data_IF_243356295392
#
_entry.id   IF_243356295392
#
_cell.length_a   1.000
_cell.length_b   1.000
_cell.length_c   1.000
_cell.angle_alpha   90.00
_cell.angle_beta   90.00
_cell.angle_gamma   90.00
#
_symmetry.space_group_name_H-M   'P 1'
#
loop_
_entity.id
_entity.type
_entity.pdbx_description
1 polymer ?
#
# COMPACT_ATOMS: atom_id res chain seq x y z
N UNK A 1 -23.52 7.38 56.22
CA UNK A 1 -24.81 8.35 54.90
C UNK A 1 -23.80 9.05 54.25
N UNK A 2 -23.86 8.62 52.82
CA UNK A 2 -22.91 9.54 52.01
C UNK A 2 -23.88 10.48 51.63
N UNK A 3 -22.86 12.07 51.90
CA UNK A 3 -23.58 13.16 51.48
C UNK A 3 -23.41 12.73 49.73
N UNK A 4 -24.30 12.79 48.90
CA UNK A 4 -24.15 12.84 47.97
C UNK A 4 -24.14 14.87 47.39
N UNK A 5 -23.24 15.18 46.89
CA UNK A 5 -22.80 16.58 46.59
C UNK A 5 -23.43 17.00 45.67
N UNK A 6 -24.68 17.20 45.95
CA UNK A 6 -25.59 17.44 44.68
C UNK A 6 -24.89 18.95 43.91
N UNK A 7 -23.80 18.67 42.98
CA UNK A 7 -23.51 20.23 42.15
C UNK A 7 -24.94 20.90 41.85
N UNK A 8 -24.69 21.94 41.69
CA UNK A 8 -25.73 22.81 41.36
C UNK A 8 -25.14 23.10 39.65
N UNK A 9 -26.49 22.44 38.91
CA UNK A 9 -26.28 22.60 37.40
C UNK A 9 -25.74 23.69 36.78
N UNK A 10 -24.60 23.77 36.68
CA UNK A 10 -23.92 25.56 36.30
C UNK A 10 -24.31 25.34 34.65
N UNK A 11 -25.14 26.97 34.16
CA UNK A 11 -25.37 26.94 32.96
C UNK A 11 -24.20 27.06 32.23
N UNK A 12 -23.80 26.41 30.96
CA UNK A 12 -22.62 27.05 30.29
C UNK A 12 -21.94 28.03 29.92
N UNK A 13 -22.83 28.91 29.47
CA UNK A 13 -22.83 30.79 29.34
C UNK A 13 -22.09 31.46 30.92
N UNK A 14 -22.29 30.59 31.83
CA UNK A 14 -21.60 31.22 33.13
C UNK A 14 -20.10 30.16 33.87
N UNK A 15 -20.09 29.23 33.41
CA UNK A 15 -18.93 28.71 33.59
C UNK A 15 -17.73 29.67 33.41
N UNK A 16 -16.56 29.42 34.14
CA UNK A 16 -15.35 30.39 34.14
C UNK A 16 -14.45 29.97 32.95
N UNK A 17 -13.89 31.00 32.27
CA UNK A 17 -13.58 29.64 31.12
C UNK A 17 -12.01 29.66 31.31
N UNK A 18 -11.36 28.00 31.47
CA UNK A 18 -10.71 27.73 31.59
C UNK A 18 -9.76 27.25 30.37
N UNK A 19 -8.67 27.61 29.82
CA UNK A 19 -7.55 27.38 29.28
C UNK A 19 -6.26 26.92 29.69
N UNK A 20 -5.74 25.77 28.88
CA UNK A 20 -4.80 25.17 28.56
C UNK A 20 -4.35 24.47 27.19
N UNK A 21 -3.71 24.84 27.25
CA UNK A 21 -2.64 24.92 26.21
C UNK A 21 -3.44 25.55 25.06
N UNK A 22 -3.58 26.64 24.85
CA UNK A 22 -4.59 27.51 24.38
C UNK A 22 -6.06 26.60 23.52
N UNK A 23 -6.28 26.18 24.30
CA UNK A 23 -7.56 25.38 24.39
C UNK A 23 -8.36 25.67 25.19
N UNK A 24 -9.63 25.66 25.30
CA UNK A 24 -10.84 26.00 26.12
C UNK A 24 -11.15 24.58 26.68
N UNK A 25 -11.09 23.78 28.47
CA UNK A 25 -11.04 22.63 28.72
C UNK A 25 -12.24 23.01 29.84
N UNK A 26 -13.23 22.24 30.08
CA UNK A 26 -13.58 21.60 31.39
C UNK A 26 -13.45 20.65 31.96
N UNK A 27 -13.69 21.00 33.29
CA UNK A 27 -13.33 19.37 34.47
C UNK A 27 -14.33 18.93 34.38
N UNK A 28 -13.87 17.53 35.40
CA UNK A 28 -14.92 16.43 35.67
C UNK A 28 -16.56 16.88 36.13
N UNK A 29 -15.74 17.40 36.98
CA UNK A 29 -17.00 18.20 38.10
C UNK A 29 -17.98 19.31 37.31
N UNK A 30 -17.61 20.01 36.85
CA UNK A 30 -18.38 20.66 35.82
C UNK A 30 -19.28 19.88 34.60
N UNK A 31 -18.17 19.08 34.11
CA UNK A 31 -19.18 18.65 33.02
C UNK A 31 -20.21 17.28 33.48
N UNK A 32 -19.83 16.86 35.10
CA UNK A 32 -21.33 16.37 35.48
C UNK A 32 -22.45 16.94 36.31
N UNK A 33 -22.21 18.51 36.52
CA UNK A 33 -22.86 19.21 37.01
C UNK A 33 -24.09 19.46 35.94
N UNK A 34 -23.29 19.55 34.39
CA UNK A 34 -23.67 20.21 33.51
C UNK A 34 -25.10 19.26 32.75
N UNK A 35 -24.13 18.17 32.71
CA UNK A 35 -24.96 16.46 31.82
C UNK A 35 -26.01 16.01 33.00
N UNK A 36 -25.74 16.60 34.55
CA UNK A 36 -27.21 16.13 35.72
C UNK A 36 -26.56 14.82 36.08
N UNK A 37 -25.61 14.58 35.81
CA UNK A 37 -24.81 13.19 36.31
C UNK A 37 -23.91 13.52 37.75
N UNK A 38 -23.05 12.36 38.20
CA UNK A 38 -22.39 12.47 39.20
C UNK A 38 -20.80 12.17 37.97
N UNK A 39 -19.69 13.05 39.10
CA UNK A 39 -18.12 12.98 38.59
C UNK A 39 -17.85 11.59 38.39
N UNK A 40 -18.37 10.34 39.31
CA UNK A 40 -18.22 9.76 39.20
C UNK A 40 -18.28 8.57 37.97
N UNK A 41 -19.30 8.93 37.90
CA UNK A 41 -20.14 8.50 36.71
C UNK A 41 -19.21 8.59 35.19
N UNK A 42 -18.76 10.28 35.29
CA UNK A 42 -17.91 10.49 33.91
C UNK A 42 -16.67 9.81 34.12
N UNK A 43 -16.19 9.57 35.26
CA UNK A 43 -14.66 9.16 35.61
C UNK A 43 -15.06 7.51 34.87
N UNK A 44 -16.21 6.41 35.42
CA UNK A 44 -16.21 5.16 35.33
C UNK A 44 -16.57 4.67 33.71
N UNK A 45 -17.46 5.83 33.03
CA UNK A 45 -17.80 5.87 31.56
C UNK A 45 -16.09 5.84 30.83
N UNK A 46 -15.38 7.12 31.27
CA UNK A 46 -14.49 7.26 30.42
C UNK A 46 -13.45 5.82 30.93
N UNK A 47 -13.40 5.16 31.79
CA UNK A 47 -12.28 4.05 31.92
C UNK A 47 -12.78 2.49 31.43
N UNK A 48 -13.90 2.67 31.18
CA UNK A 48 -14.79 1.57 30.20
C UNK A 48 -14.48 2.09 28.71
N UNK A 49 -14.65 3.08 28.44
CA UNK A 49 -14.22 3.07 27.24
C UNK A 49 -13.20 4.03 26.80
N UNK A 50 -11.86 3.78 27.27
CA UNK A 50 -10.92 4.47 27.30
C UNK A 50 -10.26 4.32 25.92
N UNK A 51 -10.08 3.24 25.20
CA UNK A 51 -9.82 3.35 23.53
C UNK A 51 -10.62 4.36 22.84
N UNK A 52 -11.56 4.66 23.29
CA UNK A 52 -11.94 5.71 22.60
C UNK A 52 -11.55 7.20 22.96
N UNK A 53 -11.20 7.54 23.59
CA UNK A 53 -10.09 8.57 24.10
C UNK A 53 -9.01 8.65 24.55
N UNK A 54 -8.35 9.49 23.36
CA UNK A 54 -7.08 10.48 23.05
C UNK A 54 -6.20 11.19 24.04
N UNK A 55 -5.94 10.98 24.33
CA UNK A 55 -4.64 12.25 25.14
C UNK A 55 -4.74 13.11 23.83
N UNK A 56 -4.63 14.58 24.72
CA UNK A 56 -4.71 15.89 23.58
C UNK A 56 -5.20 15.97 22.72
N UNK A 57 -6.06 14.82 22.15
CA UNK A 57 -7.35 15.26 21.36
C UNK A 57 -8.69 15.56 22.20
N UNK A 58 -8.99 14.55 23.27
CA UNK A 58 -10.13 14.25 23.94
C UNK A 58 -10.07 14.62 25.19
N UNK A 59 -9.23 14.58 26.13
CA UNK A 59 -8.36 15.14 27.42
C UNK A 59 -7.14 15.38 27.50
N UNK A 60 -6.85 15.87 28.83
CA UNK A 60 -5.61 15.94 29.35
C UNK A 60 -5.33 15.39 30.98
N UNK A 61 -4.39 14.62 30.99
CA UNK A 61 -4.62 14.34 32.69
C UNK A 61 -3.02 15.13 32.55
N UNK A 62 -3.42 16.13 34.06
CA UNK A 62 -2.35 16.80 34.36
C UNK A 62 -2.34 16.21 36.26
N UNK A 63 -0.60 16.48 36.33
CA UNK A 63 -0.67 15.64 37.52
C UNK A 63 1.18 16.07 38.14
N UNK A 64 1.26 16.15 39.22
CA UNK A 64 2.74 16.93 39.76
C UNK A 64 2.72 18.15 40.01
N UNK A 65 4.34 18.99 39.73
CA UNK A 65 4.18 20.47 39.52
C UNK A 65 3.05 21.25 38.42
N UNK A 66 2.74 20.47 37.36
CA UNK A 66 1.83 21.13 36.40
C UNK A 66 0.53 21.19 36.99
N UNK A 67 0.13 20.63 38.06
CA UNK A 67 -0.87 20.72 38.90
C UNK A 67 -1.03 21.81 39.55
N UNK A 68 -0.26 21.82 40.03
CA UNK A 68 0.59 22.97 41.31
C UNK A 68 0.11 24.39 40.95
N UNK A 69 1.02 24.55 39.89
CA UNK A 69 0.90 26.18 38.69
C UNK A 69 -0.52 25.99 37.86
N UNK A 70 -1.71 25.24 37.86
CA UNK A 70 -2.77 25.10 37.23
C UNK A 70 -3.94 25.67 38.59
N UNK A 71 -3.48 25.27 40.46
CA UNK A 71 -4.19 25.02 41.08
C UNK A 71 -3.68 27.21 41.71
N UNK A 72 -3.09 27.67 41.01
CA UNK A 72 -2.79 29.08 41.32
C UNK A 72 -3.53 29.66 40.44
N UNK A 73 -3.45 29.35 39.26
CA UNK A 73 -4.19 29.91 38.16
C UNK A 73 -5.87 29.85 38.11
N UNK A 74 -6.16 28.97 38.50
CA UNK A 74 -7.55 28.83 38.81
C UNK A 74 -8.63 29.36 40.45
N UNK A 75 -7.68 29.77 41.29
CA UNK A 75 -8.44 30.51 42.37
C UNK A 75 -9.52 29.62 42.66
N UNK A 76 -10.08 29.79 44.36
CA UNK A 76 -9.24 28.88 44.88
C UNK A 76 -10.24 27.48 45.27
N UNK A 77 -11.46 27.67 44.42
CA UNK A 77 -12.69 27.10 45.03
C UNK A 77 -12.60 25.81 44.31
N UNK A 78 -12.65 25.65 42.73
CA UNK A 78 -12.85 24.85 41.68
C UNK A 78 -11.90 23.59 41.61
N UNK A 79 -10.45 23.12 42.42
CA UNK A 79 -9.71 21.52 42.70
C UNK A 79 -8.95 21.40 44.04
N UNK A 80 -9.95 21.03 44.52
CA UNK A 80 -9.53 20.35 46.08
C UNK A 80 -8.36 20.49 45.71
N UNK A 81 -7.62 20.92 47.29
CA UNK A 81 -6.11 20.67 47.78
C UNK A 81 -5.60 19.36 47.57
N UNK A 82 -6.75 18.12 47.82
CA UNK A 82 -6.23 16.40 47.87
C UNK A 82 -6.11 16.24 46.57
N UNK A 83 -6.61 16.56 45.16
CA UNK A 83 -6.70 15.53 43.90
C UNK A 83 -4.96 15.62 43.49
N UNK A 84 -4.66 14.60 43.37
CA UNK A 84 -3.64 13.99 42.74
C UNK A 84 -3.28 14.24 41.69
N UNK A 85 -4.46 14.05 40.58
CA UNK A 85 -4.54 14.28 39.41
C UNK A 85 -5.57 14.69 38.87
N UNK A 86 -5.60 15.89 37.81
CA UNK A 86 -6.67 16.39 37.00
C UNK A 86 -7.45 16.11 35.63
N UNK A 87 -8.01 15.86 35.47
CA UNK A 87 -8.49 15.25 34.32
C UNK A 87 -9.14 16.72 33.47
N UNK A 88 -8.68 17.12 32.04
CA UNK A 88 -9.95 18.24 31.57
C UNK A 88 -10.47 17.87 30.44
N UNK A 89 -11.11 18.35 30.12
CA UNK A 89 -12.07 17.87 29.22
C UNK A 89 -12.06 18.84 27.68
N UNK A 90 -11.55 18.38 26.71
CA UNK A 90 -11.52 19.55 25.54
C UNK A 90 -13.18 19.51 24.70
N UNK A 91 -13.37 20.05 23.74
CA UNK A 91 -14.85 19.98 23.33
C UNK A 91 -15.37 18.29 22.61
N UNK A 92 -14.22 17.64 22.11
CA UNK A 92 -14.38 16.36 21.89
C UNK A 92 -14.63 15.54 22.59
N UNK A 93 -13.97 15.59 23.88
CA UNK A 93 -14.17 15.00 25.13
C UNK A 93 -15.46 15.20 25.74
N UNK A 94 -16.31 16.16 25.78
CA UNK A 94 -17.45 16.42 26.54
C UNK A 94 -18.55 15.89 25.34
N UNK A 95 -18.25 16.11 23.84
CA UNK A 95 -18.96 15.64 23.14
C UNK A 95 -19.06 13.90 23.02
N UNK A 96 -17.65 13.29 23.56
CA UNK A 96 -18.06 11.80 23.77
C UNK A 96 -18.89 11.52 24.86
N UNK A 97 -18.18 12.79 26.29
CA UNK A 97 -19.38 12.17 26.91
C UNK A 97 -20.80 12.26 27.00
N UNK A 98 -21.34 13.28 26.21
CA UNK A 98 -23.00 13.06 26.04
C UNK A 98 -23.35 11.81 25.54
N UNK A 99 -22.38 11.69 24.04
CA UNK A 99 -23.02 10.26 23.46
C UNK A 99 -23.06 9.35 23.76
N UNK A 100 -22.40 8.87 25.42
CA UNK A 100 -21.95 7.80 26.08
C UNK A 100 -23.26 8.05 27.26
N UNK A 101 -23.40 9.19 27.83
CA UNK A 101 -24.48 9.28 29.00
C UNK A 101 -25.98 9.10 27.83
N UNK A 102 -26.20 9.10 26.95
CA UNK A 102 -27.84 8.74 26.03
C UNK A 102 -28.75 9.70 26.61
N UNK A 103 -28.35 11.20 27.37
CA UNK A 103 -29.38 11.59 27.78
C UNK A 103 -29.74 13.04 27.52
N UNK A 104 -31.47 13.67 27.25
CA UNK A 104 -31.37 14.36 26.28
C UNK A 104 -31.03 15.72 26.75
N UNK A 105 -30.83 15.80 28.42
CA UNK A 105 -29.77 17.01 29.22
C UNK A 105 -27.73 16.89 28.74
N UNK A 106 -27.97 16.14 28.84
CA UNK A 106 -26.48 15.78 28.19
C UNK A 106 -26.11 16.07 26.75
N UNK A 107 -27.31 15.97 26.14
CA UNK A 107 -27.33 16.39 24.61
C UNK A 107 -27.46 17.65 24.43
N UNK A 108 -28.50 18.13 25.20
CA UNK A 108 -28.32 20.37 25.17
C UNK A 108 -27.64 20.86 25.86
N UNK A 109 -27.11 20.73 26.92
CA UNK A 109 -26.15 20.78 27.64
C UNK A 109 -24.57 20.66 26.68
N UNK A 110 -24.14 19.52 26.40
CA UNK A 110 -23.47 19.91 25.23
C UNK A 110 -23.53 20.76 24.15
N UNK A 111 -24.47 21.34 23.45
CA UNK A 111 -24.54 22.49 22.83
C UNK A 111 -24.51 23.35 23.22
N UNK A 112 -25.09 23.63 24.14
CA UNK A 112 -24.77 25.14 25.50
C UNK A 112 -23.33 25.34 25.27
N UNK A 113 -22.43 24.30 25.69
CA UNK A 113 -21.32 24.03 26.12
C UNK A 113 -20.08 24.43 24.44
N UNK A 114 -20.54 23.83 23.55
CA UNK A 114 -20.40 24.42 22.27
C UNK A 114 -20.47 25.75 22.19
N UNK A 115 -21.96 26.25 22.02
CA UNK A 115 -22.40 27.53 21.71
C UNK A 115 -21.54 28.69 22.40
N UNK A 116 -21.58 28.27 23.70
CA UNK A 116 -21.26 29.59 24.95
C UNK A 116 -19.88 29.29 25.47
N UNK A 117 -19.34 28.03 25.54
CA UNK A 117 -18.21 28.06 26.10
C UNK A 117 -16.75 27.64 24.82
N UNK A 118 -16.88 26.76 24.13
CA UNK A 118 -15.88 25.94 23.44
C UNK A 118 -15.78 27.15 22.12
N UNK A 119 -16.79 27.57 21.36
CA UNK A 119 -16.74 28.65 20.56
C UNK A 119 -15.82 29.97 20.97
N UNK A 120 -14.74 29.58 20.91
CA UNK A 120 -13.82 30.79 20.92
C UNK A 120 -13.83 31.78 19.27
N UNK A 121 -14.99 32.59 19.71
CA UNK A 121 -15.37 33.85 18.52
C UNK A 121 -14.43 34.89 18.19
N UNK A 122 -13.67 34.65 18.79
CA UNK A 122 -12.88 36.01 18.34
C UNK A 122 -11.14 34.74 18.24
N UNK A 123 -10.03 34.95 17.42
CA UNK A 123 -8.86 34.65 17.33
C UNK A 123 -8.51 33.22 16.49
N UNK A 124 -9.04 32.78 15.80
CA UNK A 124 -9.25 32.22 14.25
C UNK A 124 -9.24 33.59 13.86
N UNK A 125 -8.62 34.21 13.25
CA UNK A 125 -8.84 35.09 11.74
C UNK A 125 -9.17 34.20 11.19
N UNK A 126 -10.44 33.81 10.98
CA UNK A 126 -11.12 33.59 9.68
C UNK A 126 -11.28 34.83 9.05
N UNK A 127 -11.04 35.83 8.15
CA UNK A 127 -10.74 36.90 7.94
C UNK A 127 -12.24 37.20 8.18
N UNK A 128 -12.72 38.19 8.59
CA UNK A 128 -14.18 39.04 8.74
C UNK A 128 -14.84 38.52 7.45
N UNK A 129 -16.02 39.07 6.92
CA UNK A 129 -16.59 38.48 5.10
C UNK A 129 -15.75 40.18 5.35
N UNK A 130 -14.62 40.19 4.88
CA UNK A 130 -14.28 41.01 3.73
C UNK A 130 -14.91 41.22 2.30
N UNK A 131 -15.87 41.67 2.46
CA UNK A 131 -16.22 41.85 0.98
C UNK A 131 -15.07 41.94 0.01
N UNK A 132 -15.07 40.70 -0.64
CA UNK A 132 -13.64 40.66 -1.41
C UNK A 132 -13.33 41.75 -2.78
N UNK A 133 -12.31 42.46 -2.59
CA UNK A 133 -12.96 43.49 -3.21
C UNK A 133 -13.04 42.94 -4.99
N UNK A 134 -13.55 43.07 -6.03
CA UNK A 134 -13.67 42.79 -7.50
C UNK A 134 -12.29 42.81 -7.96
N UNK A 135 -11.12 42.74 -7.19
CA UNK A 135 -9.78 42.64 -7.98
C UNK A 135 -9.41 41.12 -7.25
N UNK A 136 -9.38 41.03 -5.34
CA UNK A 136 -9.26 39.76 -5.28
C UNK A 136 -9.93 38.59 -5.72
N UNK A 137 -11.67 38.21 -5.98
CA UNK A 137 -12.56 38.03 -6.73
C UNK A 137 -11.80 37.23 -8.14
N UNK A 138 -11.18 38.56 -8.74
CA UNK A 138 -10.78 38.04 -10.36
C UNK A 138 -9.24 37.26 -10.38
N UNK A 139 -8.90 37.59 -9.27
CA UNK A 139 -7.49 36.81 -8.76
C UNK A 139 -7.51 35.10 -8.55
N UNK A 140 -9.01 35.01 -7.85
CA UNK A 140 -9.24 33.50 -7.05
C UNK A 140 -9.96 32.90 -8.24
N UNK A 141 -10.47 33.61 -9.30
CA UNK A 141 -10.93 33.17 -10.39
C UNK A 141 -9.76 32.76 -11.22
N UNK A 142 -9.21 33.56 -12.00
CA UNK A 142 -7.92 33.34 -12.50
C UNK A 142 -6.76 32.30 -11.60
N UNK A 143 -6.69 32.20 -10.98
CA UNK A 143 -6.13 31.04 -10.12
C UNK A 143 -6.51 29.77 -9.86
N UNK A 144 -7.72 29.77 -10.06
CA UNK A 144 -8.63 28.52 -10.43
C UNK A 144 -8.58 28.26 -11.54
N UNK A 145 -8.65 29.16 -12.57
CA UNK A 145 -8.61 28.26 -13.99
C UNK A 145 -7.29 28.24 -14.68
N UNK A 146 -6.45 29.08 -13.54
CA UNK A 146 -4.78 28.35 -13.74
C UNK A 146 -4.95 26.60 -13.49
N UNK A 147 -5.51 26.44 -12.47
CA UNK A 147 -5.28 25.03 -11.73
C UNK A 147 -5.93 24.25 -12.61
N UNK A 148 -7.26 24.48 -13.23
CA UNK A 148 -7.61 23.59 -13.69
C UNK A 148 -6.89 23.30 -15.11
N UNK A 149 -6.33 24.31 -15.88
CA UNK A 149 -5.46 24.35 -16.78
C UNK A 149 -4.13 23.35 -16.34
N UNK A 150 -3.83 23.38 -15.64
CA UNK A 150 -2.41 23.18 -15.49
C UNK A 150 -2.90 21.39 -15.03
N UNK A 151 -4.09 21.34 -14.46
CA UNK A 151 -4.29 19.95 -14.02
C UNK A 151 -4.76 19.01 -15.55
N UNK A 152 -5.42 19.46 -16.39
CA UNK A 152 -5.60 19.17 -17.81
C UNK A 152 -4.12 18.54 -18.59
N UNK A 153 -3.29 19.67 -18.69
CA UNK A 153 -1.93 19.23 -19.03
C UNK A 153 -1.18 18.17 -18.13
N UNK A 154 -1.06 18.14 -17.11
CA UNK A 154 -0.79 17.04 -16.04
C UNK A 154 -1.31 15.52 -16.91
N UNK A 155 -2.88 15.85 -17.04
CA UNK A 155 -3.76 14.70 -17.38
C UNK A 155 -2.79 14.06 -18.54
N UNK A 156 -3.10 14.99 -19.58
CA UNK A 156 -2.57 15.02 -21.16
C UNK A 156 -1.15 14.34 -21.03
N UNK A 157 -0.17 15.03 -20.07
CA UNK A 157 0.85 14.34 -19.96
C UNK A 157 1.24 12.64 -19.90
N UNK A 158 0.19 12.59 -18.65
CA UNK A 158 0.25 11.00 -18.08
C UNK A 158 -0.17 10.29 -19.36
N UNK A 159 -1.44 10.35 -19.68
CA UNK A 159 -1.75 9.76 -20.90
C UNK A 159 -0.53 9.58 -21.86
N UNK A 160 -0.04 10.27 -22.60
CA UNK A 160 1.25 10.23 -23.65
C UNK A 160 2.25 9.28 -22.83
N UNK A 161 2.36 9.43 -21.74
CA UNK A 161 3.45 8.76 -20.87
C UNK A 161 2.93 7.50 -20.90
N UNK A 162 1.87 6.81 -20.26
CA UNK A 162 0.84 5.60 -20.23
C UNK A 162 1.41 5.37 -21.99
N UNK A 163 0.53 5.69 -22.84
CA UNK A 163 0.86 5.50 -24.73
C UNK A 163 2.22 4.92 -25.01
N UNK A 164 3.20 5.72 -24.69
CA UNK A 164 4.48 5.01 -24.77
C UNK A 164 4.77 3.93 -23.78
N UNK A 165 4.42 3.66 -22.39
CA UNK A 165 4.57 2.38 -22.08
C UNK A 165 3.96 1.25 -22.61
N UNK A 166 2.97 1.46 -22.99
CA UNK A 166 2.08 0.03 -23.89
C UNK A 166 3.06 0.12 -24.86
N UNK A 167 3.16 1.01 -25.96
CA UNK A 167 3.65 0.98 -27.25
C UNK A 167 5.21 -0.16 -26.89
N UNK A 168 6.01 0.33 -25.89
CA UNK A 168 7.05 -0.43 -25.57
C UNK A 168 7.43 -1.40 -25.22
N UNK A 169 6.10 -2.16 -23.81
CA UNK A 169 5.37 -3.23 -23.79
C UNK A 169 5.02 -3.78 -24.78
N UNK A 170 4.58 -3.78 -25.87
CA UNK A 170 4.11 -4.18 -27.25
C UNK A 170 5.16 -5.02 -27.54
N UNK A 171 6.07 -3.75 -28.17
CA UNK A 171 7.06 -3.96 -28.73
C UNK A 171 8.09 -4.75 -28.49
N UNK A 172 8.67 -5.21 -26.66
CA UNK A 172 9.25 -6.06 -26.34
C UNK A 172 8.68 -7.39 -25.91
N UNK A 173 7.15 -7.48 -25.74
CA UNK A 173 6.40 -8.67 -26.25
C UNK A 173 6.57 -9.28 -27.89
N UNK A 174 6.21 -8.62 -28.37
CA UNK A 174 6.66 -8.94 -30.02
C UNK A 174 8.18 -9.52 -30.32
N UNK A 175 9.01 -8.78 -29.71
CA UNK A 175 10.50 -8.92 -29.35
C UNK A 175 10.24 -10.51 -29.01
N UNK A 176 10.13 -10.71 -27.70
CA UNK A 176 10.08 -12.03 -27.10
C UNK A 176 9.86 -13.33 -27.86
N UNK A 177 8.19 -12.89 -29.04
CA UNK A 177 7.96 -14.11 -29.41
C UNK A 177 8.77 -14.23 -30.97
N UNK A 178 9.18 -13.16 -31.12
CA UNK A 178 9.57 -13.44 -32.54
C UNK A 178 11.24 -13.90 -31.86
N UNK A 179 11.82 -13.95 -31.03
CA UNK A 179 12.96 -14.52 -30.24
C UNK A 179 12.63 -16.36 -30.03
N UNK A 180 11.35 -16.19 -29.33
CA UNK A 180 10.87 -17.83 -29.40
C UNK A 180 10.55 -18.70 -30.88
N UNK A 181 10.30 -17.52 -32.16
CA UNK A 181 10.07 -18.47 -33.00
C UNK A 181 11.33 -18.96 -33.55
N UNK A 182 12.35 -17.55 -33.16
CA UNK A 182 13.67 -18.17 -34.35
C UNK A 182 14.08 -19.13 -33.52
N UNK A 183 14.42 -19.66 -32.02
CA UNK A 183 14.74 -20.59 -32.19
C UNK A 183 13.88 -21.52 -32.09
N UNK A 184 12.65 -21.68 -32.24
CA UNK A 184 11.79 -22.76 -32.53
C UNK A 184 12.41 -22.86 -33.65
N UNK A 185 12.99 -22.27 -34.83
CA UNK A 185 13.10 -22.89 -36.57
C UNK A 185 14.98 -23.21 -36.07
N UNK A 186 15.37 -22.56 -35.47
CA UNK A 186 16.91 -22.98 -35.08
C UNK A 186 17.14 -24.47 -34.56
N UNK A 187 15.81 -25.16 -33.83
CA UNK A 187 15.43 -26.24 -33.07
C UNK A 187 15.54 -26.81 -34.00
N UNK A 188 14.42 -26.26 -34.88
CA UNK A 188 13.44 -27.74 -36.08
C UNK A 188 14.71 -27.86 -37.15
N UNK A 189 15.42 -26.96 -37.39
CA UNK A 189 16.50 -26.61 -38.20
C UNK A 189 17.43 -28.22 -37.78
N UNK A 190 18.42 -27.86 -36.72
CA UNK A 190 18.98 -29.09 -35.50
C UNK A 190 18.12 -30.18 -35.88
N UNK A 191 17.29 -30.22 -35.50
CA UNK A 191 16.08 -31.83 -35.55
C UNK A 191 16.17 -32.37 -36.82
N UNK A 192 16.10 -31.43 -37.96
CA UNK A 192 16.30 -31.64 -39.38
C UNK A 192 17.91 -32.13 -39.73
N UNK A 193 18.33 -31.89 -39.04
CA UNK A 193 20.04 -31.94 -39.21
C UNK A 193 20.28 -33.38 -38.76
N UNK A 194 19.71 -33.46 -37.34
CA UNK A 194 19.86 -34.61 -36.55
C UNK A 194 18.76 -36.52 -37.45
N UNK A 195 18.20 -35.58 -38.09
CA UNK A 195 17.27 -37.12 -39.29
C UNK A 195 18.00 -37.15 -40.61
N UNK A 196 19.00 -36.34 -40.97
CA UNK A 196 19.91 -36.31 -42.13
C UNK A 196 21.19 -37.05 -41.86
N UNK A 197 22.02 -36.58 -40.34
CA UNK A 197 23.19 -37.35 -40.38
C UNK A 197 23.26 -37.23 -38.89
N UNK A 198 24.11 -38.45 -38.26
CA UNK A 198 23.89 -38.49 -37.02
C UNK A 198 25.44 -39.53 -36.55
N UNK A 199 26.04 -38.81 -34.95
CA UNK A 199 26.99 -39.75 -35.10
C UNK A 199 26.86 -40.55 -34.09
N UNK A 200 27.91 -41.47 -33.74
CA UNK A 200 28.10 -42.93 -33.09
C UNK A 200 27.65 -42.73 -32.01
N UNK A 201 27.80 -42.13 -30.92
CA UNK A 201 27.47 -42.04 -29.62
C UNK A 201 26.20 -41.66 -29.46
N UNK A 202 25.52 -40.25 -30.16
CA UNK A 202 23.80 -40.62 -30.56
C UNK A 202 23.21 -41.68 -30.44
N UNK A 203 23.95 -41.72 -32.00
CA UNK A 203 22.52 -43.65 -32.14
C UNK A 203 22.65 -44.32 -30.87
N UNK A 204 23.68 -44.43 -30.07
CA UNK A 204 24.55 -44.93 -29.05
C UNK A 204 23.55 -44.80 -28.13
N UNK A 205 23.33 -43.81 -27.79
CA UNK A 205 22.07 -43.13 -26.52
C UNK A 205 20.54 -43.11 -26.77
N UNK A 206 20.62 -43.35 -28.10
CA UNK A 206 19.19 -43.36 -28.74
C UNK A 206 19.08 -44.83 -28.44
N UNK A 207 19.25 -45.55 -29.13
CA UNK A 207 19.19 -47.06 -28.57
C UNK A 207 19.12 -47.63 -27.67
N UNK A 208 19.82 -46.89 -26.75
CA UNK A 208 19.74 -47.66 -24.91
C UNK A 208 21.28 -48.40 -25.07
N UNK A 209 22.09 -48.54 -25.79
CA UNK A 209 23.49 -48.90 -25.55
C UNK A 209 23.16 -50.47 -26.51
N UNK A 210 22.21 -50.66 -27.40
CA UNK A 210 21.54 -51.79 -27.74
C UNK A 210 22.41 -51.59 -29.35
N UNK A 211 23.57 -52.16 -29.57
CA UNK A 211 23.83 -52.49 -31.35
C UNK A 211 25.27 -52.23 -31.17
N UNK A 212 26.44 -52.92 -31.27
CA UNK A 212 28.24 -52.49 -31.31
C UNK A 212 28.02 -51.61 -32.49
N UNK A 213 28.34 -50.11 -32.87
CA UNK A 213 28.23 -49.60 -34.11
C UNK A 213 29.82 -49.13 -34.20
N UNK A 214 30.71 -49.11 -35.01
CA UNK A 214 31.76 -48.60 -35.71
C UNK A 214 31.92 -48.04 -36.73
N UNK A 215 32.99 -46.89 -36.54
CA UNK A 215 32.86 -45.96 -37.92
C UNK A 215 33.63 -46.27 -39.15
N UNK A 216 34.16 -47.54 -38.93
CA UNK A 216 34.86 -48.20 -40.52
C UNK A 216 34.03 -48.62 -41.34
N UNK A 217 32.45 -49.31 -41.24
CA UNK A 217 32.09 -49.62 -42.18
C UNK A 217 30.96 -48.64 -43.09
N UNK A 218 30.78 -47.37 -41.44
CA UNK A 218 30.04 -46.24 -42.29
C UNK A 218 30.94 -45.58 -42.94
N UNK A 219 32.42 -45.13 -42.98
CA UNK A 219 33.18 -44.54 -43.84
C UNK A 219 33.31 -45.42 -44.76
N UNK A 220 33.54 -46.82 -44.97
CA UNK A 220 33.18 -47.31 -46.53
C UNK A 220 32.40 -46.94 -47.01
N UNK A 221 31.10 -47.28 -46.35
CA UNK A 221 30.06 -46.37 -47.35
C UNK A 221 29.70 -44.87 -47.78
N UNK A 222 30.47 -44.31 -47.31
CA UNK A 222 30.67 -42.87 -47.30
C UNK A 222 31.64 -42.33 -48.73
N UNK A 223 32.76 -43.54 -48.75
CA UNK A 223 33.33 -43.57 -49.84
C UNK A 223 33.20 -44.13 -51.45
N UNK A 224 32.50 -45.02 -50.88
CA UNK A 224 31.74 -45.82 -51.98
C UNK A 224 30.38 -45.20 -52.79
N UNK A 225 29.54 -44.44 -52.06
CA UNK A 225 28.78 -43.84 -52.59
C UNK A 225 29.03 -42.16 -52.95
N UNK A 226 30.52 -42.07 -52.48
CA UNK A 226 31.01 -40.58 -52.80
C UNK A 226 30.75 -38.95 -52.09
N UNK A 227 30.29 -39.75 -50.95
CA UNK A 227 29.51 -38.88 -49.90
C UNK A 227 30.71 -38.24 -48.92
N UNK A 228 30.38 -37.53 -48.28
CA UNK A 228 30.90 -36.83 -47.10
C UNK A 228 30.26 -36.81 -45.48
N UNK A 229 31.25 -37.22 -45.11
CA UNK A 229 30.72 -37.13 -43.61
C UNK A 229 31.13 -35.75 -42.98
N UNK A 230 30.19 -35.35 -42.29
CA UNK A 230 29.94 -33.57 -41.58
C UNK A 230 31.27 -33.57 -40.15
N UNK A 231 31.31 -33.04 -39.74
CA UNK A 231 32.50 -32.94 -38.83
C UNK A 231 31.79 -31.94 -37.72
N UNK A 232 30.82 -32.34 -36.79
CA UNK A 232 30.05 -32.02 -35.17
C UNK A 232 31.06 -32.29 -33.80
N UNK A 233 31.16 -30.83 -33.26
CA UNK A 233 31.68 -30.37 -31.93
C UNK A 233 31.01 -31.92 -30.81
N UNK A 234 32.31 -32.56 -30.51
CA UNK A 234 32.03 -33.23 -29.61
C UNK A 234 32.81 -33.07 -27.91
N UNK A 235 32.36 -32.70 -26.87
CA UNK A 235 32.49 -32.73 -25.53
C UNK A 235 33.98 -33.81 -25.26
N UNK A 236 33.87 -34.58 -25.36
CA UNK A 236 35.23 -35.57 -25.42
C UNK A 236 36.31 -35.85 -26.10
N UNK A 237 36.34 -35.59 -27.58
CA UNK A 237 36.97 -35.32 -28.50
C UNK A 237 37.17 -34.55 -29.53
N UNK A 238 36.75 -33.05 -28.81
CA UNK A 238 36.51 -31.67 -29.47
C UNK A 238 35.86 -31.49 -30.63
N UNK A 239 35.80 -33.29 -31.98
CA UNK A 239 35.30 -33.00 -33.14
C UNK A 239 35.40 -34.53 -33.41
N UNK A 240 34.28 -34.64 -33.88
CA UNK A 240 33.28 -36.18 -34.31
C UNK A 240 33.03 -36.15 -35.48
N UNK A 241 33.00 -37.54 -36.58
CA UNK A 241 32.27 -36.98 -38.02
C UNK A 241 30.83 -37.86 -37.77
N UNK A 242 29.71 -37.00 -38.11
CA UNK A 242 28.67 -37.73 -38.11
C UNK A 242 28.27 -38.13 -39.71
N UNK A 243 27.43 -39.34 -39.36
CA UNK A 243 27.17 -39.88 -40.92
C UNK A 243 25.92 -39.94 -41.27
N UNK A 244 25.72 -39.69 -42.55
CA UNK A 244 24.21 -39.82 -43.01
C UNK A 244 23.39 -40.90 -43.15
N UNK A 245 22.02 -40.43 -42.89
CA UNK A 245 20.80 -41.31 -42.96
C UNK A 245 21.23 -42.64 -43.62
N UNK A 246 21.53 -42.23 -45.06
CA UNK A 246 21.36 -43.60 -45.71
C UNK A 246 22.75 -44.61 -45.76
N UNK A 247 23.80 -43.94 -45.00
CA UNK A 247 24.89 -44.98 -44.52
C UNK A 247 24.59 -45.44 -43.26
N UNK A 248 23.53 -44.99 -42.48
CA UNK A 248 23.05 -45.84 -41.11
C UNK A 248 22.11 -47.01 -41.35
N UNK A 249 21.01 -46.66 -42.54
CA UNK A 249 20.26 -47.16 -43.09
C UNK A 249 21.06 -48.98 -43.70
N UNK A 250 21.73 -48.45 -44.62
CA UNK A 250 22.23 -49.43 -45.38
C UNK A 250 23.11 -50.38 -44.70
N UNK A 251 23.91 -50.03 -43.98
CA UNK A 251 25.05 -50.85 -43.04
C UNK A 251 24.49 -51.27 -41.47
N UNK A 252 23.95 -50.96 -41.09
CA UNK A 252 22.83 -51.14 -39.98
C UNK A 252 21.49 -51.20 -39.36
N UNK A 253 20.97 -50.58 -40.44
CA UNK A 253 19.25 -50.86 -40.47
C UNK A 253 18.74 -49.96 -39.66
N UNK A 254 19.17 -49.01 -39.07
CA UNK A 254 19.14 -47.90 -37.90
C UNK A 254 18.27 -46.33 -39.06
N UNK A 255 17.17 -46.58 -38.95
CA UNK A 255 16.00 -45.02 -39.34
C UNK A 255 16.37 -44.31 -38.86
N UNK A 256 17.39 -43.35 -39.27
CA UNK A 256 17.60 -41.84 -38.35
C UNK A 256 16.48 -41.08 -38.57
N UNK A 257 15.31 -41.04 -39.24
CA UNK A 257 14.39 -40.49 -39.35
C UNK A 257 13.18 -41.22 -38.07
N UNK A 258 13.34 -41.64 -38.01
CA UNK A 258 12.48 -42.72 -37.04
C UNK A 258 12.99 -42.54 -35.19
N UNK A 259 14.08 -42.42 -35.49
CA UNK A 259 14.81 -41.91 -34.31
C UNK A 259 14.94 -40.43 -34.05
N UNK A 260 15.22 -40.21 -34.48
CA UNK A 260 15.20 -38.68 -34.55
C UNK A 260 14.43 -37.49 -35.10
N UNK A 261 13.31 -37.57 -35.91
CA UNK A 261 12.29 -37.14 -37.02
C UNK A 261 11.46 -36.82 -35.97
N UNK A 262 10.58 -35.94 -36.22
CA UNK A 262 9.62 -35.23 -35.06
C UNK A 262 8.07 -36.46 -34.97
N UNK A 263 7.99 -36.93 -34.50
CA UNK A 263 6.61 -37.95 -33.92
C UNK A 263 5.57 -36.48 -34.85
N UNK A 264 4.86 -36.94 -35.27
CA UNK A 264 3.74 -36.45 -36.22
C UNK A 264 2.45 -36.65 -35.01
#
# INVERSE_FOLDING_TARGET
MAMKTELATVAARNLQIIEYRDQRVVTTEQLAAGYGTDAENIRRNFNRNKSRFIEGKHYFQITGGELENLRVTFSPAQISNKTRSLTLWTERGAANHAKMLETDQAWSYHEDLVEFYFTQREAITAPAQRELSTMEILQIAMASEQGRLAAEERAKHAELTKSQISRKREASALGKLSAVTRRCRDLEEQLGESAKHATITKVEKATNGKGEFKFAPLRRWCRDNAIEAKDVPDERYGSVKSWPAGAWQAVYGVDLKSLFGEKK
#
